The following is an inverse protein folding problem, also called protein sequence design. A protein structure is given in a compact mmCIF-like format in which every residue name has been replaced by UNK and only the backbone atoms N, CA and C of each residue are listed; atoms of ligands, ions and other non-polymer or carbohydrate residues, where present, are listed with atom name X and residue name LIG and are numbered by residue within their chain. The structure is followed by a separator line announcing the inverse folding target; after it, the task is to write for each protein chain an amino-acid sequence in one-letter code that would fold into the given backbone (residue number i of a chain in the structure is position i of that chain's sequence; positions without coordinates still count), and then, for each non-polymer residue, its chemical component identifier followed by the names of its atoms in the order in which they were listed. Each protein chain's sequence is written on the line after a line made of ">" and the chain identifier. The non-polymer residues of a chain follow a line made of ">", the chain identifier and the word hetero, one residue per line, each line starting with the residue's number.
data_IF_000291618567
#
_entry.id   IF_000291618567
#
_cell.length_a   1.000
_cell.length_b   1.000
_cell.length_c   1.000
_cell.angle_alpha   90.00
_cell.angle_beta   90.00
_cell.angle_gamma   90.00
#
_symmetry.space_group_name_H-M   'P 1'
#
loop_
_entity.id
_entity.type
_entity.pdbx_description
1 polymer ?
#
# COMPACT_ATOMS: atom_id res chain seq x y z
N UNK A 1 19.78 2.25 18.66
CA UNK A 1 19.31 2.64 18.33
C UNK A 1 19.43 2.06 17.77
N UNK A 2 18.79 2.55 17.52
CA UNK A 2 17.97 2.04 17.40
C UNK A 2 18.45 1.56 16.40
N UNK A 3 18.45 1.24 16.60
CA UNK A 3 18.31 0.97 16.06
C UNK A 3 17.86 0.22 15.09
N UNK A 4 17.10 0.12 14.84
CA UNK A 4 16.27 -0.32 13.81
C UNK A 4 16.60 0.15 13.00
N UNK A 5 16.62 -1.36 11.85
CA UNK A 5 16.73 -1.27 10.10
C UNK A 5 15.93 0.06 9.69
N UNK A 6 16.17 0.75 8.47
CA UNK A 6 15.10 1.79 7.82
C UNK A 6 14.21 0.45 7.00
N UNK A 7 15.11 -0.53 6.32
CA UNK A 7 13.98 -1.19 6.20
C UNK A 7 13.02 -2.68 6.20
N UNK A 8 13.40 -2.24 7.41
CA UNK A 8 12.04 -2.76 8.07
C UNK A 8 10.91 -2.05 8.39
N UNK A 9 11.05 -0.75 8.41
CA UNK A 9 10.10 0.14 8.48
C UNK A 9 8.84 -0.08 7.61
N UNK A 10 7.49 0.08 7.67
CA UNK A 10 6.62 0.57 7.10
C UNK A 10 6.28 1.54 6.24
N UNK A 11 6.58 2.14 4.88
CA UNK A 11 5.80 3.16 4.96
C UNK A 11 4.78 3.97 5.12
N UNK A 12 3.59 3.15 5.33
CA UNK A 12 2.60 3.39 5.87
C UNK A 12 1.76 2.08 6.85
N UNK A 13 1.64 2.86 8.20
CA UNK A 13 0.64 1.59 8.55
C UNK A 13 -0.56 2.57 9.00
N UNK A 14 -1.49 1.97 8.89
CA UNK A 14 -2.90 2.77 9.62
C UNK A 14 -4.05 2.40 8.90
N UNK A 15 -5.02 3.50 8.82
CA UNK A 15 -6.48 2.77 8.33
C UNK A 15 -6.30 3.03 6.37
N UNK A 16 -7.00 2.41 5.68
CA UNK A 16 -6.94 3.24 4.45
C UNK A 16 -8.47 2.79 4.30
N UNK A 17 -9.04 2.76 2.72
CA UNK A 17 -10.57 2.49 2.21
C UNK A 17 -9.76 1.92 1.09
N UNK A 18 -10.52 0.67 1.31
CA UNK A 18 -10.35 -0.41 -0.03
C UNK A 18 -11.44 -0.34 -0.75
N UNK A 19 -11.66 -0.09 -2.16
CA UNK A 19 -13.05 0.47 -3.07
C UNK A 19 -12.71 -0.79 -4.22
N UNK A 20 -14.07 -1.91 -3.83
CA UNK A 20 -14.28 -2.72 -4.75
C UNK A 20 -15.71 -2.68 -5.18
N UNK A 21 -15.75 -2.32 -6.59
CA UNK A 21 -16.36 -2.35 -7.17
C UNK A 21 -17.23 -1.47 -6.71
N UNK A 22 -17.19 -0.41 -6.95
CA UNK A 22 -18.40 0.42 -5.66
C UNK A 22 -18.36 0.36 -4.34
N UNK A 23 -18.01 -0.86 -3.90
CA UNK A 23 -18.12 -0.69 -1.99
C UNK A 23 -16.91 -0.32 -1.62
N UNK A 24 -16.74 0.18 -0.59
CA UNK A 24 -15.84 0.74 0.31
C UNK A 24 -15.98 0.27 1.55
N UNK A 25 -14.93 -0.23 2.02
CA UNK A 25 -14.46 -0.70 2.84
C UNK A 25 -13.04 -0.65 4.13
N UNK A 26 -13.27 -0.31 5.19
CA UNK A 26 -12.38 0.55 5.81
C UNK A 26 -11.49 -0.67 6.28
N UNK A 27 -10.15 -0.52 6.42
CA UNK A 27 -9.21 -1.44 6.58
C UNK A 27 -8.03 -1.18 7.33
N UNK A 28 -7.24 -1.92 8.05
CA UNK A 28 -5.79 -1.60 8.27
C UNK A 28 -4.87 -2.20 7.55
N UNK A 29 -3.84 -0.75 7.17
CA UNK A 29 -3.24 -1.66 6.13
C UNK A 29 -1.48 -1.18 6.15
N UNK A 30 -0.46 -1.95 5.84
CA UNK A 30 0.16 -1.62 5.97
C UNK A 30 1.34 -1.56 4.72
N UNK A 31 2.35 -0.39 3.86
CA UNK A 31 2.21 -0.91 2.72
C UNK A 31 3.92 -0.12 2.88
N UNK A 32 4.64 -0.75 1.88
CA UNK A 32 5.57 -0.38 1.76
C UNK A 32 6.14 -0.15 0.60
N UNK A 33 7.13 1.14 -0.05
CA UNK A 33 7.06 0.89 -1.59
C UNK A 33 8.91 0.96 -1.86
N UNK A 34 9.34 1.07 -3.43
CA UNK A 34 10.38 0.74 -3.56
C UNK A 34 10.55 0.86 -5.39
N UNK A 35 11.71 2.13 -5.57
CA UNK A 35 11.61 2.29 -6.90
C UNK A 35 12.75 0.84 -7.38
N UNK A 36 12.20 0.70 -8.87
CA UNK A 36 12.46 -0.04 -9.72
C UNK A 36 13.13 0.58 -10.93
N UNK A 37 14.53 0.01 -10.87
CA UNK A 37 15.39 0.57 -11.31
C UNK A 37 15.50 0.70 -12.84
N UNK A 38 15.05 -1.27 -12.77
CA UNK A 38 15.00 -1.57 -14.45
C UNK A 38 14.13 -0.59 -15.55
N UNK A 39 12.64 -0.08 -14.73
CA UNK A 39 11.77 0.13 -15.78
C UNK A 39 11.38 1.50 -15.16
N UNK A 40 12.59 1.98 -14.23
CA UNK A 40 11.72 3.44 -13.77
C UNK A 40 10.93 3.74 -13.42
N UNK A 41 10.18 2.63 -12.63
CA UNK A 41 8.48 2.94 -11.89
C UNK A 41 9.12 2.52 -10.78
N UNK A 42 8.21 3.27 -9.95
CA UNK A 42 7.96 3.20 -8.49
C UNK A 42 6.78 1.92 -8.34
N UNK A 43 6.96 1.21 -7.23
CA UNK A 43 5.85 -0.19 -6.83
C UNK A 43 6.06 -0.05 -5.52
N UNK A 44 4.61 -0.35 -5.01
CA UNK A 44 4.33 -0.70 -3.90
C UNK A 44 3.39 -2.17 -3.17
N UNK A 45 3.91 -2.30 -1.95
CA UNK A 45 2.83 -3.28 -2.01
C UNK A 45 2.89 -3.30 -0.40
N UNK A 46 2.01 -4.33 0.06
CA UNK A 46 1.94 -4.41 1.51
C UNK A 46 1.00 -5.51 1.95
N UNK A 47 0.30 -5.53 2.63
CA UNK A 47 -0.85 -6.27 3.36
C UNK A 47 -2.06 -5.58 3.99
N UNK A 48 -2.72 -6.03 3.96
CA UNK A 48 -4.34 -5.57 4.18
C UNK A 48 -4.85 -6.85 5.79
N UNK A 49 -4.93 -6.28 6.79
CA UNK A 49 -5.37 -6.72 7.95
C UNK A 49 -6.66 -7.35 7.36
N UNK A 50 -6.75 -8.77 8.15
CA UNK A 50 -7.90 -10.14 7.88
C UNK A 50 -9.22 -8.71 8.55
N UNK A 51 -10.02 -8.87 7.52
CA UNK A 51 -11.62 -8.22 7.31
C UNK A 51 -12.76 -8.78 7.31
N UNK A 52 -13.97 -9.02 7.66
CA UNK A 52 -14.99 -9.61 7.45
C UNK A 52 -15.50 -9.29 6.04
N UNK A 53 -15.50 -7.88 5.81
CA UNK A 53 -15.82 -7.66 4.65
C UNK A 53 -15.63 -7.72 3.12
N UNK A 54 -14.09 -7.36 3.56
CA UNK A 54 -13.34 -8.27 2.40
C UNK A 54 -13.12 -9.22 2.07
N UNK A 55 -13.52 -10.48 3.04
CA UNK A 55 -13.62 -11.85 2.98
C UNK A 55 -14.54 -11.94 2.02
N UNK A 56 -16.25 -11.12 2.24
CA UNK A 56 -16.84 -11.55 1.28
C UNK A 56 -17.13 -11.21 -0.08
N UNK A 57 -16.42 -9.93 0.12
CA UNK A 57 -16.04 -9.23 -1.56
C UNK A 57 -14.90 -10.19 -2.36
N UNK A 58 -14.08 -10.47 -1.47
CA UNK A 58 -12.99 -11.22 -2.66
C UNK A 58 -13.53 -12.55 -2.38
N UNK A 59 -14.29 -13.26 -1.83
CA UNK A 59 -14.42 -14.66 -1.54
C UNK A 59 -12.84 -15.25 -2.54
N UNK A 60 -11.91 -15.61 -2.14
CA UNK A 60 -10.76 -15.91 -2.46
C UNK A 60 -10.33 -15.38 -3.68
N UNK A 61 -10.60 -14.37 -4.44
CA UNK A 61 -10.35 -13.78 -5.68
C UNK A 61 -9.24 -12.86 -5.87
N UNK A 62 -8.69 -12.73 -6.43
CA UNK A 62 -7.67 -11.43 -6.79
C UNK A 62 -8.75 -10.43 -7.88
N UNK A 63 -8.54 -9.38 -7.08
CA UNK A 63 -9.46 -8.35 -7.56
C UNK A 63 -8.78 -6.95 -7.51
N UNK A 64 -9.36 -5.94 -8.82
CA UNK A 64 -8.56 -4.92 -8.68
C UNK A 64 -8.91 -3.92 -8.31
N UNK A 65 -8.50 -2.94 -7.09
CA UNK A 65 -9.37 -2.40 -6.32
C UNK A 65 -8.75 -0.72 -6.31
N UNK A 66 -9.11 0.05 -5.47
CA UNK A 66 -8.51 1.30 -5.49
C UNK A 66 -8.49 1.41 -4.23
N UNK A 67 -7.12 2.02 -3.47
CA UNK A 67 -6.71 2.07 -1.94
C UNK A 67 -6.72 3.88 -1.67
N UNK A 68 -7.22 3.91 -0.73
CA UNK A 68 -7.67 5.62 -0.45
C UNK A 68 -6.91 5.84 0.83
N UNK A 69 -6.11 6.63 0.79
CA UNK A 69 -6.13 7.17 2.41
C UNK A 69 -5.62 8.98 2.78
N UNK A 70 -5.49 8.96 3.91
CA UNK A 70 -6.11 10.58 3.99
C UNK A 70 -4.76 11.39 2.89
N UNK A 71 -3.74 10.62 2.34
CA UNK A 71 -2.96 11.59 1.71
C UNK A 71 -3.41 11.58 -0.09
N UNK A 72 -3.92 10.39 -0.15
CA UNK A 72 -4.10 10.18 -1.95
C UNK A 72 -4.87 8.35 -1.59
N UNK A 73 -4.77 8.35 -3.06
CA UNK A 73 -5.33 6.91 -4.23
C UNK A 73 -4.17 6.40 -5.03
N UNK A 74 -4.62 5.53 -4.96
CA UNK A 74 -3.64 4.75 -6.25
C UNK A 74 -4.52 3.51 -6.56
N UNK A 75 -4.92 2.94 -7.60
CA UNK A 75 -4.93 1.42 -8.17
C UNK A 75 -5.04 0.40 -7.89
N UNK A 76 -4.97 -0.62 -7.32
CA UNK A 76 -4.12 -1.82 -7.13
C UNK A 76 -4.53 -2.84 -7.00
N UNK A 77 -3.81 -4.23 -6.94
CA UNK A 77 -4.26 -5.56 -6.84
C UNK A 77 -4.16 -6.12 -5.31
N UNK A 78 -5.69 -6.49 -5.10
CA UNK A 78 -5.65 -7.34 -4.20
C UNK A 78 -5.91 -8.73 -4.23
N UNK A 79 -5.43 -9.46 -3.32
CA UNK A 79 -5.67 -10.72 -3.42
C UNK A 79 -4.50 -12.17 -2.68
N UNK A 80 -4.42 -13.08 -2.64
CA UNK A 80 -3.64 -13.92 -1.95
C UNK A 80 -3.50 -13.54 -0.90
N UNK A 81 -4.23 -14.60 -0.12
CA UNK A 81 -4.49 -14.37 0.97
C UNK A 81 -4.25 -15.09 2.47
N UNK A 82 -3.39 -14.77 3.56
CA UNK A 82 -2.45 -15.40 3.35
C UNK A 82 -2.96 -16.20 4.80
N UNK A 83 -1.64 -17.01 5.51
CA UNK A 83 -2.29 -17.83 6.54
C UNK A 83 -2.96 -17.11 8.09
N UNK A 84 -2.57 -15.95 7.85
CA UNK A 84 -3.17 -15.22 8.65
C UNK A 84 -4.71 -14.53 8.56
N UNK A 85 -4.94 -14.49 7.24
CA UNK A 85 -6.21 -14.07 6.59
C UNK A 85 -5.94 -12.88 6.07
N UNK A 86 -4.74 -11.54 6.41
CA UNK A 86 -4.31 -10.89 5.36
C UNK A 86 -4.02 -11.02 4.44
N UNK A 87 -4.81 -10.24 3.40
CA UNK A 87 -4.27 -9.88 2.44
C UNK A 87 -3.16 -9.18 1.50
N UNK A 88 -2.57 -9.92 0.24
CA UNK A 88 -1.23 -9.36 -0.59
C UNK A 88 -2.37 -8.13 -1.22
N UNK A 89 -1.26 -6.62 -1.26
CA UNK A 89 -2.11 -5.43 -1.81
C UNK A 89 -0.82 -5.17 -2.61
N UNK A 90 -1.06 -4.70 -3.85
CA UNK A 90 0.06 -4.43 -4.57
C UNK A 90 0.15 -3.14 -5.79
N UNK A 91 0.54 -2.53 -6.26
CA UNK A 91 0.37 -1.16 -6.95
C UNK A 91 1.25 -1.08 -7.29
N UNK A 92 1.58 -0.05 -9.10
CA UNK A 92 2.68 0.43 -9.41
C UNK A 92 2.17 2.03 -9.50
N UNK A 93 3.35 2.59 -9.77
CA UNK A 93 2.96 4.04 -9.76
C UNK A 93 3.23 4.88 -8.13
N UNK A 94 2.46 5.92 -8.54
CA UNK A 94 2.07 6.53 -7.37
C UNK A 94 1.50 5.81 -6.14
N UNK A 95 1.86 5.83 -5.00
CA UNK A 95 1.42 5.18 -4.03
C UNK A 95 0.36 5.84 -3.50
N UNK A 96 -0.68 5.14 -2.41
CA UNK A 96 -1.60 5.91 -1.84
C UNK A 96 -1.20 6.82 -0.56
N UNK A 97 -0.08 7.01 -0.42
CA UNK A 97 0.90 7.58 0.81
C UNK A 97 1.55 8.78 0.25
N UNK A 98 1.87 9.29 0.87
CA UNK A 98 2.80 10.20 0.77
C UNK A 98 3.87 9.41 0.67
N UNK A 99 4.97 9.88 0.03
CA UNK A 99 6.66 9.18 -0.02
C UNK A 99 7.62 10.01 0.34
N UNK A 100 8.08 10.41 0.83
CA UNK A 100 9.18 11.46 0.47
C UNK A 100 10.59 10.74 -0.37
N UNK A 101 10.54 11.66 -1.16
CA UNK A 101 11.66 11.52 -2.31
C UNK A 101 12.85 11.65 -1.60
N UNK A 102 13.72 11.28 -1.37
CA UNK A 102 14.98 12.04 -0.35
C UNK A 102 15.42 13.09 -1.35
N UNK A 103 15.60 12.70 -2.80
CA UNK A 103 16.26 13.61 -3.62
C UNK A 103 15.38 14.70 -4.22
N UNK A 104 13.95 14.88 -3.84
CA UNK A 104 13.25 15.90 -4.51
C UNK A 104 13.22 17.33 -2.80
N UNK A 105 13.31 16.10 -1.98
CA UNK A 105 13.08 16.74 -1.04
C UNK A 105 14.70 17.45 0.06
N UNK A 106 15.69 16.87 -0.70
CA UNK A 106 16.90 17.04 -0.76
C UNK A 106 16.94 18.59 -1.53
N UNK A 107 16.61 18.04 -2.32
CA UNK A 107 17.22 19.50 -3.96
C UNK A 107 16.28 20.48 -2.74
N UNK A 108 14.94 20.26 -2.59
CA UNK A 108 13.81 21.41 -1.75
C UNK A 108 14.78 22.41 -0.33
N UNK A 109 15.29 21.29 0.05
CA UNK A 109 16.14 22.07 1.19
C UNK A 109 17.11 22.86 0.81
N UNK A 110 17.92 22.44 -0.16
CA UNK A 110 18.92 23.27 -0.62
C UNK A 110 18.81 24.49 -1.61
N UNK A 111 17.51 24.44 -1.68
CA UNK A 111 17.08 25.84 -2.92
C UNK A 111 16.64 26.74 -1.47
#
# INVERSE_FOLDING_TARGET
>A
MKSHSPHDASDYIGLATVVIASTEVEVQIELRGFFQPIDGRFCWYGRVRQNDALDELLRGRRRSVVVRTSTGEAPATIGDRDFWGRYRIQGRGRPPYHVPTSLEEVETVQS
#
